data_IF_010807581445
#
_entry.id   IF_010807581445
#
_cell.length_a   1.000
_cell.length_b   1.000
_cell.length_c   1.000
_cell.angle_alpha   90.00
_cell.angle_beta   90.00
_cell.angle_gamma   90.00
#
_symmetry.space_group_name_H-M   'P 1'
#
loop_
_entity.id
_entity.type
_entity.pdbx_description
1 polymer ?
#
# COMPACT_ATOMS: atom_id res chain seq x y z
N UNK A 1 6.30 5.66 4.78
CA UNK A 1 5.78 5.93 6.19
C UNK A 1 5.97 7.09 6.51
N UNK A 2 4.32 7.74 7.14
CA UNK A 2 4.33 8.63 7.80
C UNK A 2 5.08 8.69 9.11
N UNK A 3 6.16 10.38 8.91
CA UNK A 3 6.71 10.51 10.38
C UNK A 3 6.15 10.36 11.57
N UNK A 4 4.56 10.85 11.72
CA UNK A 4 3.70 11.15 12.77
C UNK A 4 3.90 9.55 13.89
N UNK A 5 3.90 8.22 12.64
CA UNK A 5 3.42 7.10 13.26
C UNK A 5 4.78 6.61 13.98
N UNK A 6 6.11 7.35 13.82
CA UNK A 6 7.36 6.87 14.38
C UNK A 6 7.69 7.04 15.25
N UNK A 7 7.07 8.15 15.94
CA UNK A 7 7.07 8.76 17.35
C UNK A 7 6.43 8.06 18.32
N UNK A 8 7.51 7.71 19.09
CA UNK A 8 7.05 6.58 20.75
C UNK A 8 6.28 7.86 21.66
N UNK A 9 6.35 9.35 21.56
CA UNK A 9 5.63 9.96 22.46
C UNK A 9 4.33 10.74 21.78
N UNK A 10 4.14 9.74 20.54
CA UNK A 10 2.80 10.50 19.55
C UNK A 10 1.61 9.47 19.55
N UNK A 11 0.57 10.12 19.56
CA UNK A 11 -0.98 9.50 19.74
C UNK A 11 -0.86 8.34 18.66
N UNK A 12 -0.30 7.97 17.91
CA UNK A 12 -0.62 7.19 16.14
C UNK A 12 0.63 6.54 16.41
N UNK A 13 1.69 6.32 17.83
CA UNK A 13 2.35 5.29 17.63
C UNK A 13 2.07 3.91 17.70
N UNK A 14 2.48 2.79 16.26
CA UNK A 14 1.69 1.87 16.44
C UNK A 14 2.38 0.57 16.96
N UNK A 15 2.47 1.00 18.12
CA UNK A 15 2.34 -0.34 19.05
C UNK A 15 2.14 -1.67 18.56
N UNK A 16 2.40 -2.89 18.61
CA UNK A 16 1.95 -3.57 17.79
C UNK A 16 2.15 -4.47 17.26
N UNK A 17 2.17 -3.05 15.77
CA UNK A 17 2.10 -3.20 14.64
C UNK A 17 2.89 -2.53 13.57
N UNK A 18 2.98 -3.73 12.16
CA UNK A 18 4.05 -2.80 10.94
C UNK A 18 3.55 -2.14 9.98
N UNK A 19 1.96 -2.36 10.17
CA UNK A 19 0.76 -1.78 9.49
C UNK A 19 -0.39 -1.35 9.88
N UNK A 20 -1.19 -0.66 9.37
CA UNK A 20 -2.75 -0.71 9.82
C UNK A 20 -3.30 -1.76 10.38
N UNK A 21 -4.19 -2.02 11.60
CA UNK A 21 -4.96 -2.91 11.76
C UNK A 21 -6.30 -2.80 12.77
N UNK A 22 -6.69 -3.14 12.82
CA UNK A 22 -8.24 -2.38 13.05
C UNK A 22 -8.35 -1.90 14.71
N UNK A 23 -7.37 -3.09 15.51
CA UNK A 23 -7.40 -2.95 17.18
C UNK A 23 -5.86 -1.87 17.09
N UNK A 24 -5.77 -1.69 16.55
CA UNK A 24 -4.43 -0.18 16.28
C UNK A 24 -5.18 0.98 16.42
N UNK A 25 -4.70 2.16 16.97
CA UNK A 25 -5.25 3.27 17.36
C UNK A 25 -5.59 3.47 16.01
N UNK A 26 -6.90 4.01 15.84
CA UNK A 26 -7.51 5.10 14.30
C UNK A 26 -6.65 5.45 13.93
N UNK A 27 -5.96 6.60 14.97
CA UNK A 27 -4.76 7.90 14.07
C UNK A 27 -3.37 7.33 13.59
N UNK A 28 -3.56 5.90 13.48
CA UNK A 28 -2.42 5.52 12.40
C UNK A 28 -2.94 5.53 11.34
N UNK A 29 -4.16 4.76 10.95
CA UNK A 29 -4.91 4.89 9.60
C UNK A 29 -4.92 6.56 9.02
N UNK A 30 -5.44 7.34 10.02
CA UNK A 30 -5.18 8.62 9.46
C UNK A 30 -4.12 9.29 9.00
N UNK A 31 -3.18 8.76 9.93
CA UNK A 31 -1.70 9.68 9.49
C UNK A 31 -1.18 8.47 8.23
N UNK A 32 -1.59 7.53 7.82
CA UNK A 32 -0.96 6.69 6.71
C UNK A 32 -1.93 7.18 5.38
N UNK A 33 -3.30 7.34 5.74
CA UNK A 33 -3.95 8.16 4.58
C UNK A 33 -3.90 9.25 4.06
N UNK A 34 -3.35 10.55 5.36
CA UNK A 34 -2.67 11.77 5.03
C UNK A 34 -1.49 11.69 4.11
N UNK A 35 -0.75 10.72 4.47
CA UNK A 35 0.29 10.79 3.64
C UNK A 35 0.22 9.99 2.22
N UNK A 36 -0.66 9.06 2.07
CA UNK A 36 -1.64 8.65 0.57
C UNK A 36 -2.23 9.79 0.22
N UNK A 37 -2.62 10.67 0.51
CA UNK A 37 -3.29 11.99 -0.32
C UNK A 37 -2.17 13.15 -0.63
N UNK A 38 -0.97 13.14 0.14
CA UNK A 38 0.04 13.71 -0.29
C UNK A 38 1.10 13.19 -1.20
N UNK A 39 1.24 12.13 -1.03
CA UNK A 39 2.20 11.36 -2.57
C UNK A 39 1.48 11.13 -3.36
N UNK A 40 0.08 10.97 -3.50
CA UNK A 40 -0.72 10.42 -4.65
C UNK A 40 -1.51 11.50 -5.87
N UNK A 41 -1.59 12.80 -4.75
CA UNK A 41 -1.39 13.70 -5.50
C UNK A 41 -0.58 14.62 -5.63
N UNK A 42 0.44 13.98 -5.37
CA UNK A 42 2.03 14.77 -5.73
C UNK A 42 2.15 13.76 -7.60
N UNK A 43 1.78 12.54 -7.74
CA UNK A 43 1.97 11.63 -8.26
C UNK A 43 1.32 12.03 -9.58
N UNK A 44 -0.39 12.17 -9.58
CA UNK A 44 -1.22 12.93 -10.22
C UNK A 44 -0.44 14.19 -10.90
N UNK A 45 -0.28 15.62 -10.14
CA UNK A 45 0.30 16.59 -10.81
C UNK A 45 1.28 16.27 -11.49
N UNK A 46 2.59 15.52 -11.49
CA UNK A 46 3.64 15.21 -12.23
C UNK A 46 2.79 14.12 -13.53
N UNK A 47 2.45 13.08 -13.06
CA UNK A 47 1.75 12.50 -15.08
C UNK A 47 0.91 13.79 -15.40
N UNK A 48 0.18 14.64 -15.13
CA UNK A 48 -0.16 15.90 -15.68
C UNK A 48 0.36 16.35 -17.00
N UNK A 49 1.79 16.81 -16.37
CA UNK A 49 2.87 17.75 -17.43
C UNK A 49 3.79 17.13 -17.77
N UNK A 50 3.16 15.48 -17.78
CA UNK A 50 4.19 14.96 -18.45
C UNK A 50 3.42 14.14 -19.42
N UNK A 51 1.84 13.86 -19.56
CA UNK A 51 0.97 13.28 -20.58
C UNK A 51 0.65 14.45 -21.39
N UNK A 52 0.21 13.64 -22.69
CA UNK A 52 -0.48 14.38 -23.95
C UNK A 52 -1.96 14.14 -23.37
N UNK A 53 -2.54 15.70 -23.39
CA UNK A 53 -3.90 16.08 -23.80
C UNK A 53 -4.69 14.66 -24.20
N UNK A 54 -5.38 13.97 -23.91
CA UNK A 54 -6.60 13.36 -24.35
C UNK A 54 -5.94 11.51 -24.40
N UNK A 55 -4.34 11.50 -23.71
CA UNK A 55 -3.85 9.74 -23.54
C UNK A 55 -4.71 9.25 -22.32
N UNK A 56 -4.29 8.16 -21.72
CA UNK A 56 -4.77 7.61 -21.23
C UNK A 56 -3.38 6.96 -19.89
N UNK A 57 -3.64 7.23 -18.67
CA UNK A 57 -2.96 6.05 -18.14
C UNK A 57 -3.70 4.74 -17.46
N UNK A 58 -2.99 4.07 -16.74
CA UNK A 58 -3.53 3.14 -16.68
C UNK A 58 -2.52 2.53 -14.98
N UNK A 59 -3.37 2.39 -14.09
CA UNK A 59 -2.62 2.02 -12.79
C UNK A 59 -3.16 1.29 -11.81
N UNK A 60 -2.27 0.29 -11.29
CA UNK A 60 -2.59 -0.70 -10.41
C UNK A 60 -2.25 -0.43 -8.90
N UNK A 61 -2.77 -0.97 -8.03
CA UNK A 61 -2.09 -1.08 -6.63
C UNK A 61 -2.81 -2.28 -5.56
N UNK A 62 -2.30 -2.94 -4.54
CA UNK A 62 -2.90 -3.63 -3.58
C UNK A 62 -4.17 -2.94 -2.88
N UNK A 63 -4.17 -3.40 -1.90
CA UNK A 63 -5.53 -3.28 -0.96
C UNK A 63 -4.93 -4.20 0.19
N UNK A 64 -4.88 -3.79 1.50
CA UNK A 64 -3.98 -4.89 2.74
C UNK A 64 -4.87 -4.68 4.07
N UNK A 65 -4.39 -6.05 4.54
CA UNK A 65 -4.81 -5.73 6.40
C UNK A 65 -3.64 -6.44 7.57
N UNK A 66 -3.47 -5.78 8.79
CA UNK A 66 -2.77 -5.80 9.89
C UNK A 66 -0.85 -6.68 9.39
N UNK A 67 -0.34 -6.69 10.43
CA UNK A 67 0.36 -6.75 11.55
C UNK A 67 1.78 -7.04 12.36
N UNK A 68 2.05 -6.35 13.29
CA UNK A 68 3.17 -6.63 14.64
C UNK A 68 4.15 -5.57 14.85
N UNK A 69 4.48 -5.93 15.79
CA UNK A 69 5.52 -4.20 16.78
C UNK A 69 6.17 -3.24 16.32
N UNK A 70 7.36 -3.21 15.56
CA UNK A 70 7.88 -2.14 15.28
C UNK A 70 8.42 -1.33 13.91
N UNK A 71 8.59 -2.30 13.04
CA UNK A 71 8.73 -1.63 12.12
C UNK A 71 7.43 -1.47 10.67
N UNK A 72 7.59 0.06 10.99
CA UNK A 72 6.33 0.59 9.99
C UNK A 72 6.48 0.40 8.02
N UNK A 73 5.83 -0.46 7.67
CA UNK A 73 6.09 -0.76 6.00
C UNK A 73 5.68 0.66 5.08
N UNK A 74 6.56 0.67 4.28
CA UNK A 74 5.95 2.21 3.90
C UNK A 74 4.59 1.74 2.45
N UNK A 75 3.97 1.43 2.83
CA UNK A 75 3.03 1.26 2.14
C UNK A 75 1.45 1.46 2.77
N UNK A 76 0.66 1.85 2.13
CA UNK A 76 -1.53 2.01 2.09
C UNK A 76 -1.66 1.55 0.58
N UNK A 77 -2.65 0.79 0.94
CA UNK A 77 -3.93 0.03 0.55
C UNK A 77 -4.71 0.80 0.23
N UNK A 78 -5.29 2.03 -0.22
CA UNK A 78 -6.88 2.33 -0.50
C UNK A 78 -7.98 1.92 -0.71
N UNK A 79 -8.66 2.63 -0.33
CA UNK A 79 -10.01 1.92 -0.44
C UNK A 79 -10.97 1.90 -2.09
N UNK A 80 -11.47 1.58 -2.54
CA UNK A 80 -11.93 1.96 -4.12
C UNK A 80 -12.68 3.05 -4.06
N UNK A 81 -13.08 3.89 -2.96
CA UNK A 81 -13.79 4.91 -2.52
C UNK A 81 -12.77 6.07 -2.28
N UNK A 82 -11.86 5.84 -2.03
CA UNK A 82 -11.13 6.58 -1.61
C UNK A 82 -10.18 7.16 -3.07
N UNK A 83 -9.63 6.12 -3.70
CA UNK A 83 -9.01 6.17 -4.86
C UNK A 83 -9.92 6.71 -5.52
N UNK A 84 -10.97 7.01 -6.04
CA UNK A 84 -11.81 7.47 -6.63
C UNK A 84 -11.71 9.18 -5.70
N UNK A 85 -12.05 9.38 -5.05
CA UNK A 85 -11.99 10.58 -4.15
C UNK A 85 -10.98 11.33 -4.29
N UNK A 86 -9.45 11.18 -4.38
CA UNK A 86 -8.27 11.74 -4.56
C UNK A 86 -8.50 12.26 -6.34
N UNK A 87 -8.33 11.30 -6.75
CA UNK A 87 -8.83 11.48 -8.36
C UNK A 87 -9.71 12.89 -8.66
N UNK A 88 -10.48 12.53 -8.33
CA UNK A 88 -11.83 13.38 -8.50
C UNK A 88 -11.33 14.90 -7.70
N UNK A 89 -10.61 15.23 -6.49
CA UNK A 89 -10.17 16.15 -5.90
C UNK A 89 -9.23 16.82 -6.36
N UNK A 90 -8.33 16.06 -6.91
CA UNK A 90 -7.30 16.65 -7.89
C UNK A 90 -7.69 16.78 -9.31
N UNK A 91 -8.53 16.45 -9.86
CA UNK A 91 -9.39 16.99 -11.12
C UNK A 91 -8.82 17.55 -12.54
N UNK A 92 -7.09 16.51 -13.03
CA UNK A 92 -6.54 16.77 -13.55
C UNK A 92 -6.68 15.51 -14.65
N UNK A 93 -7.39 14.60 -14.45
CA UNK A 93 -7.65 13.40 -14.91
C UNK A 93 -9.33 12.75 -14.23
N UNK A 94 -9.77 12.32 -15.80
CA UNK A 94 -11.43 11.43 -15.54
C UNK A 94 -11.20 10.00 -15.59
N UNK A 95 -11.59 9.12 -14.54
CA UNK A 95 -11.49 7.77 -14.10
C UNK A 95 -12.70 7.19 -16.25
N UNK A 96 -11.90 6.69 -16.43
CA UNK A 96 -12.67 5.85 -18.15
C UNK A 96 -13.27 4.50 -17.40
N UNK A 97 -12.65 3.63 -16.26
CA UNK A 97 -12.83 2.70 -16.33
C UNK A 97 -12.23 2.27 -14.84
N UNK A 98 -12.76 1.60 -13.80
CA UNK A 98 -11.99 0.93 -12.29
C UNK A 98 -12.47 -0.36 -11.98
N UNK A 99 -11.86 -1.06 -11.59
CA UNK A 99 -12.03 -2.93 -11.16
C UNK A 99 -11.24 -2.81 -10.13
N UNK A 100 -12.03 -3.86 -9.55
CA UNK A 100 -10.96 -3.92 -8.15
C UNK A 100 -10.88 -6.00 -8.40
N UNK A 101 -9.57 -5.89 -8.34
CA UNK A 101 -9.33 -7.30 -8.52
C UNK A 101 -9.17 -7.53 -7.35
N UNK A 102 -9.57 -8.79 -6.68
CA UNK A 102 -9.75 -9.80 -5.12
C UNK A 102 -9.06 -10.61 -5.44
N UNK A 103 -7.27 -10.67 -5.60
CA UNK A 103 -6.15 -11.39 -5.25
C UNK A 103 -6.06 -11.84 -3.98
N UNK A 104 -6.82 -13.07 -3.26
CA UNK A 104 -7.31 -13.29 -1.57
C UNK A 104 -5.62 -14.30 -1.56
N UNK A 105 -4.66 -13.55 -1.53
CA UNK A 105 -3.30 -14.15 -0.90
C UNK A 105 -3.26 -15.27 -1.39
N UNK A 106 -3.72 -16.03 -2.42
CA UNK A 106 -3.77 -16.62 -3.59
C UNK A 106 -3.46 -15.85 -4.66
N UNK A 107 -2.59 -16.17 -5.52
CA UNK A 107 -2.41 -15.50 -6.82
C UNK A 107 -3.17 -17.21 -7.46
N UNK A 108 -3.80 -16.50 -8.68
CA UNK A 108 -4.10 -18.01 -9.66
C UNK A 108 -3.45 -18.52 -10.43
N UNK A 109 -1.86 -19.01 -9.62
CA UNK A 109 -0.90 -20.02 -9.47
C UNK A 109 -1.56 -21.06 -8.93
N UNK A 110 -2.90 -21.82 -8.79
CA UNK A 110 -3.09 -22.81 -9.33
C UNK A 110 -2.38 -23.18 -10.24
N UNK A 111 -1.36 -24.30 -9.92
CA UNK A 111 -0.70 -24.99 -11.39
C UNK A 111 -1.78 -25.36 -12.47
N UNK A 112 -1.42 -26.07 -12.87
CA UNK A 112 -1.92 -26.93 -14.02
C UNK A 112 -3.06 -28.29 -13.34
N UNK A 113 -2.74 -28.58 -12.63
CA UNK A 113 -3.08 -29.39 -11.57
C UNK A 113 -3.69 -29.27 -10.14
N UNK A 114 -4.84 -27.80 -10.27
CA UNK A 114 -5.18 -27.46 -8.72
C UNK A 114 -5.05 -26.92 -7.87
N UNK A 115 -3.60 -26.57 -7.59
CA UNK A 115 -3.12 -26.57 -6.40
C UNK A 115 -2.97 -25.34 -5.59
N UNK A 116 -3.00 -24.67 -4.52
CA UNK A 116 -3.03 -23.77 -3.78
C UNK A 116 -1.24 -23.58 -3.39
N UNK A 117 -1.08 -22.10 -3.75
CA UNK A 117 0.51 -21.67 -3.70
C UNK A 117 1.12 -21.78 -2.14
N UNK A 118 1.84 -23.08 -2.22
CA UNK A 118 2.38 -23.21 -0.78
C UNK A 118 2.35 -22.31 -0.28
N UNK A 119 3.22 -22.53 1.29
CA UNK A 119 3.82 -21.55 1.92
C UNK A 119 5.39 -20.80 1.40
N UNK A 120 5.75 -21.80 1.14
CA UNK A 120 7.25 -21.54 0.71
C UNK A 120 7.30 -20.19 -0.41
N UNK A 121 6.16 -20.46 -1.17
CA UNK A 121 5.95 -19.64 -2.63
C UNK A 121 5.53 -18.19 -1.87
N UNK A 122 4.65 -18.15 -1.24
CA UNK A 122 3.94 -16.90 -0.30
C UNK A 122 5.32 -16.31 0.39
N UNK A 123 5.75 -16.88 1.18
CA UNK A 123 6.81 -16.38 1.97
C UNK A 123 7.93 -15.29 1.18
N UNK A 124 8.33 -16.35 -0.08
CA UNK A 124 9.44 -16.02 -1.34
C UNK A 124 9.00 -14.72 -1.82
N UNK A 125 7.65 -14.21 -2.32
CA UNK A 125 6.86 -13.40 -2.86
C UNK A 125 7.01 -12.24 -1.47
N UNK A 126 6.67 -12.62 -0.47
CA UNK A 126 6.81 -11.16 0.20
C UNK A 126 8.53 -11.04 0.65
N UNK A 127 8.90 -11.88 0.56
CA UNK A 127 10.46 -11.68 0.82
C UNK A 127 10.83 -10.83 0.09
N UNK A 128 10.45 -10.93 -1.33
CA UNK A 128 11.28 -10.57 -2.45
C UNK A 128 10.99 -8.78 -2.64
N UNK A 129 9.83 -8.83 -2.03
CA UNK A 129 8.79 -7.23 -1.95
C UNK A 129 10.04 -6.56 -0.74
N UNK A 130 9.38 -7.53 0.63
CA UNK A 130 10.25 -6.29 1.86
C UNK A 130 11.72 -6.67 2.15
N UNK A 131 12.28 -7.57 1.58
CA UNK A 131 13.70 -7.45 2.21
C UNK A 131 14.20 -6.65 2.15
N UNK A 132 14.39 -5.60 1.06
CA UNK A 132 15.43 -4.50 1.02
C UNK A 132 15.35 -3.55 2.25
N UNK A 133 13.63 -3.44 2.72
CA UNK A 133 13.37 -2.35 3.60
C UNK A 133 13.68 -3.28 4.94
N UNK A 134 13.65 -4.46 5.34
CA UNK A 134 13.80 -5.17 6.44
C UNK A 134 15.13 -5.46 6.77
N UNK A 135 15.74 -6.03 6.06
CA UNK A 135 17.43 -6.34 6.38
C UNK A 135 18.02 -4.61 6.80
N UNK A 136 17.70 -3.49 5.73
CA UNK A 136 17.92 -2.21 6.01
C UNK A 136 17.58 -1.75 7.76
N UNK A 137 16.17 -2.18 8.28
CA UNK A 137 15.71 -1.74 9.60
C UNK A 137 16.48 -2.51 10.52
N UNK A 138 16.67 -3.60 10.52
CA UNK A 138 17.15 -4.87 11.77
C UNK A 138 18.53 -5.41 11.71
N UNK A 139 19.06 -4.71 10.16
CA UNK A 139 20.56 -4.71 10.26
C UNK A 139 21.10 -6.37 10.01
N UNK A 140 20.47 -7.15 9.72
CA UNK A 140 20.35 -8.48 9.15
C UNK A 140 21.53 -8.25 8.14
N UNK A 141 22.66 -9.15 7.86
CA UNK A 141 23.75 -9.05 6.99
C UNK A 141 22.97 -10.38 6.28
N UNK A 142 23.08 -10.38 4.54
CA UNK A 142 22.85 -11.72 3.65
C UNK A 142 23.72 -12.08 3.55
#
# INVERSE_FOLDING_TARGET
VPQRVRDKNWKCWNRGRIFISEQGPLRVADAYFSQFQEDFNAFLRAREKEMVVGSRMFVMGLIEEEKFDSFNIPYYGPSPEELKSEVQKEGSFTIVGFEVIIGVGNIDNIDDNGKEPNAKFLSKQIRTVLESIISNHFEECV
#
